data_IF_003447084810
#
_entry.id   IF_003447084810
#
_cell.length_a   1.000
_cell.length_b   1.000
_cell.length_c   1.000
_cell.angle_alpha   90.00
_cell.angle_beta   90.00
_cell.angle_gamma   90.00
#
_symmetry.space_group_name_H-M   'P 1'
#
loop_
_entity.id
_entity.type
_entity.pdbx_description
1 polymer ?
#
# COMPACT_ATOMS: atom_id res chain seq x y z
N UNK A 1 -13.82 6.59 -12.48
CA UNK A 1 -12.78 6.16 -12.58
C UNK A 1 -11.90 5.91 -11.92
N UNK A 2 -10.84 4.63 -11.77
CA UNK A 2 -9.97 4.30 -10.80
C UNK A 2 -9.03 5.27 -11.00
N UNK A 3 -8.36 5.61 -10.21
CA UNK A 3 -6.79 6.13 -10.37
C UNK A 3 -5.93 5.12 -9.82
N UNK A 4 -4.97 4.84 -10.74
CA UNK A 4 -4.10 4.31 -10.45
C UNK A 4 -2.66 4.19 -10.23
N UNK A 5 -1.43 4.11 -9.02
CA UNK A 5 -0.60 4.88 -8.67
C UNK A 5 0.34 3.53 -8.66
N UNK A 6 1.56 3.77 -9.21
CA UNK A 6 2.50 2.68 -9.15
C UNK A 6 3.76 3.51 -8.09
N UNK A 7 4.20 2.16 -7.27
CA UNK A 7 5.43 2.66 -6.51
C UNK A 7 6.29 2.08 -7.16
N UNK A 8 7.48 3.12 -6.87
CA UNK A 8 8.80 2.55 -8.39
C UNK A 8 10.16 3.78 -7.23
N UNK A 9 10.93 3.21 -7.18
CA UNK A 9 11.94 4.00 -6.29
C UNK A 9 11.85 4.79 -5.12
N UNK A 10 10.70 4.05 -4.13
CA UNK A 10 10.13 4.38 -3.20
C UNK A 10 9.19 5.43 -3.03
N UNK A 11 8.40 6.19 -3.88
CA UNK A 11 7.58 6.84 -4.21
C UNK A 11 6.52 6.49 -4.96
N UNK A 12 5.07 6.61 -4.89
CA UNK A 12 3.96 6.93 -5.50
C UNK A 12 3.76 7.44 -6.97
N UNK A 13 3.68 7.02 -7.94
CA UNK A 13 3.76 7.76 -9.62
C UNK A 13 2.17 7.63 -9.93
N UNK A 14 2.30 7.95 -11.11
CA UNK A 14 1.07 8.57 -11.89
C UNK A 14 1.73 8.22 -13.21
N UNK A 15 2.09 6.59 -13.12
CA UNK A 15 2.55 6.57 -14.58
C UNK A 15 2.07 4.87 -15.04
N UNK A 16 2.09 4.64 -15.64
CA UNK A 16 1.31 3.30 -16.33
C UNK A 16 2.87 2.29 -16.36
N UNK A 17 3.37 1.90 -15.54
CA UNK A 17 4.49 1.29 -15.44
C UNK A 17 4.07 -0.21 -14.87
N UNK A 18 3.81 -1.52 -15.48
CA UNK A 18 3.71 -2.87 -15.13
C UNK A 18 5.33 -3.52 -13.95
N UNK A 19 6.09 -2.42 -14.00
CA UNK A 19 7.32 -3.26 -13.63
C UNK A 19 7.40 -2.15 -12.00
N UNK A 20 6.28 -2.23 -11.07
CA UNK A 20 6.30 -1.46 -9.66
C UNK A 20 6.21 -2.42 -9.26
N UNK A 21 6.19 -2.39 -7.31
CA UNK A 21 6.62 -3.29 -6.08
C UNK A 21 5.96 -3.24 -5.77
N UNK A 22 4.51 -2.24 -6.07
CA UNK A 22 3.11 -2.08 -5.52
C UNK A 22 2.31 -1.46 -5.98
N UNK A 23 0.77 -1.25 -6.52
CA UNK A 23 0.03 -0.63 -7.16
C UNK A 23 -1.36 -0.23 -5.78
N UNK A 24 -1.58 1.25 -5.82
CA UNK A 24 -2.27 1.75 -5.19
C UNK A 24 -3.53 1.89 -6.22
N UNK A 25 -4.52 1.40 -6.27
CA UNK A 25 -5.64 1.80 -7.32
C UNK A 25 -7.01 2.60 -6.18
N UNK A 26 -6.98 3.80 -6.18
CA UNK A 26 -7.73 4.77 -5.58
C UNK A 26 -9.17 4.84 -6.49
N UNK A 27 -10.66 4.29 -6.27
CA UNK A 27 -11.79 4.23 -6.61
C UNK A 27 -12.61 4.84 -5.76
N UNK A 28 -12.60 6.23 -6.26
CA UNK A 28 -13.47 7.31 -5.43
C UNK A 28 -15.11 7.15 -5.19
N UNK A 29 -15.87 6.98 -4.60
CA UNK A 29 -17.01 6.59 -4.51
C UNK A 29 -17.82 8.15 -4.12
N UNK A 30 -18.93 8.16 -3.79
CA UNK A 30 -19.75 9.73 -3.45
C UNK A 30 -19.97 9.61 -2.11
N UNK A 31 -19.43 8.19 -1.42
CA UNK A 31 -19.00 7.69 0.47
C UNK A 31 -18.40 7.53 0.95
N UNK A 32 -17.11 7.79 0.45
CA UNK A 32 -15.91 7.87 1.09
C UNK A 32 -14.86 6.70 0.36
N UNK A 33 -14.71 6.80 -0.95
CA UNK A 33 -14.08 5.62 -2.16
C UNK A 33 -13.17 4.71 -1.13
N UNK A 34 -12.87 3.68 -1.68
CA UNK A 34 -12.01 2.63 -1.46
C UNK A 34 -10.65 2.65 -2.13
N UNK A 35 -9.61 2.86 -1.37
CA UNK A 35 -8.29 2.70 -2.17
C UNK A 35 -7.38 1.08 -1.37
N UNK A 36 -7.87 0.58 -2.78
CA UNK A 36 -6.57 -0.84 -2.67
C UNK A 36 -4.83 -1.03 -2.97
N UNK A 37 -4.46 -1.24 -1.89
CA UNK A 37 -2.87 -1.63 -2.18
C UNK A 37 -2.67 -2.69 -2.32
N UNK A 38 -2.08 -3.24 -3.64
CA UNK A 38 -1.67 -4.30 -3.97
C UNK A 38 -0.35 -4.69 -4.54
N UNK A 39 0.92 -5.73 -3.76
CA UNK A 39 2.08 -6.00 -3.61
C UNK A 39 2.43 -6.54 -4.75
N UNK A 40 3.49 -6.26 -5.71
CA UNK A 40 4.38 -7.42 -6.45
C UNK A 40 4.59 -8.67 -5.78
N UNK A 41 4.83 -9.79 -6.05
CA UNK A 41 5.07 -11.06 -5.41
C UNK A 41 6.96 -10.50 -4.78
N UNK A 42 7.52 -10.16 -5.71
CA UNK A 42 8.95 -9.65 -5.61
C UNK A 42 9.40 -8.31 -4.78
N UNK A 43 8.13 -7.89 -4.12
CA UNK A 43 8.63 -6.81 -3.46
C UNK A 43 9.35 -6.90 -2.18
N UNK A 44 10.28 -6.85 -1.34
CA UNK A 44 10.78 -6.73 -0.41
C UNK A 44 9.94 -6.36 0.74
N UNK A 45 10.35 -6.64 1.78
CA UNK A 45 9.73 -6.04 2.92
C UNK A 45 9.69 -4.99 3.21
N UNK A 46 10.89 -4.04 3.05
CA UNK A 46 11.18 -2.45 3.41
C UNK A 46 10.03 -2.00 2.19
N UNK A 47 9.80 -2.44 0.68
CA UNK A 47 9.23 -1.73 -0.01
C UNK A 47 7.53 -1.75 0.01
N UNK A 48 7.30 -2.89 1.00
CA UNK A 48 5.78 -3.43 1.34
C UNK A 48 5.61 -2.45 2.51
N UNK A 49 6.33 -2.41 3.59
CA UNK A 49 6.03 -1.14 5.15
C UNK A 49 6.43 -0.13 4.13
N UNK A 50 6.97 0.77 3.15
CA UNK A 50 6.98 1.86 2.91
C UNK A 50 5.32 2.11 2.17
N UNK A 51 5.48 1.54 1.06
CA UNK A 51 4.06 1.73 0.11
C UNK A 51 3.05 1.84 1.12
N UNK A 52 2.90 0.87 2.17
CA UNK A 52 1.51 0.66 2.95
C UNK A 52 1.33 2.04 3.77
N UNK A 53 2.47 2.70 4.48
CA UNK A 53 3.00 4.23 4.86
C UNK A 53 2.57 5.52 4.11
N UNK A 54 2.77 4.68 3.02
CA UNK A 54 2.66 6.00 1.90
C UNK A 54 1.32 6.31 1.61
N UNK A 55 0.83 4.99 1.21
CA UNK A 55 -0.84 4.58 1.04
C UNK A 55 -1.83 5.02 2.32
N UNK A 56 -1.69 5.25 2.96
CA UNK A 56 -2.20 5.99 4.33
C UNK A 56 -1.95 7.03 4.52
N UNK A 57 -1.08 7.86 4.11
CA UNK A 57 -0.92 9.28 3.94
C UNK A 57 -1.50 9.63 2.96
N UNK A 58 -1.97 9.05 1.52
CA UNK A 58 -2.42 9.38 0.98
C UNK A 58 -4.19 8.98 0.92
N UNK A 59 -4.43 8.41 2.13
CA UNK A 59 -5.78 8.17 2.28
C UNK A 59 -6.30 9.44 3.46
N UNK A 60 -5.51 9.95 4.21
CA UNK A 60 -5.52 11.25 5.16
C UNK A 60 -5.22 12.36 4.54
N UNK A 61 -4.16 12.39 3.24
CA UNK A 61 -4.26 14.23 3.29
C UNK A 61 -4.51 14.59 1.76
N UNK A 62 -4.69 13.02 1.24
CA UNK A 62 -4.97 13.28 -0.47
C UNK A 62 -3.49 13.08 -0.95
N UNK A 63 -3.16 12.80 -2.18
CA UNK A 63 -1.89 12.52 -3.25
C UNK A 63 -2.72 13.56 -4.57
N UNK A 64 -1.73 14.36 -4.79
CA UNK A 64 -1.87 15.64 -5.71
C UNK A 64 -1.21 14.73 -7.21
N UNK A 65 -2.31 14.74 -8.05
CA UNK A 65 -1.98 14.75 -9.17
C UNK A 65 -1.77 15.50 -10.15
N UNK A 66 -0.87 15.02 -11.35
CA UNK A 66 -0.35 16.22 -12.40
C UNK A 66 -1.55 17.08 -12.85
N UNK A 67 -2.34 16.63 -12.75
CA UNK A 67 -4.27 17.88 -13.11
C UNK A 67 -3.96 18.64 -12.30
N UNK A 68 -3.18 18.40 -11.16
CA UNK A 68 -3.59 19.91 -9.76
C UNK A 68 -4.89 19.16 -9.01
N UNK A 69 -5.70 18.08 -9.26
CA UNK A 69 -6.51 17.25 -8.55
C UNK A 69 -5.84 16.52 -6.97
N UNK A 70 -6.89 16.80 -5.88
CA UNK A 70 -6.45 15.78 -4.82
C UNK A 70 -7.02 14.48 -4.63
N UNK A 71 -6.61 13.29 -4.45
CA UNK A 71 -7.56 12.31 -4.81
C UNK A 71 -6.88 11.13 -3.38
N UNK A 72 -7.83 10.87 -2.92
CA UNK A 72 -7.41 9.61 -2.02
C UNK A 72 -8.00 10.20 -0.29
N UNK A 73 -8.01 11.47 -0.66
CA UNK A 73 -8.40 11.92 0.73
C UNK A 73 -10.04 11.47 1.42
N UNK A 74 -10.07 11.08 2.79
CA UNK A 74 -10.87 9.88 3.35
C UNK A 74 -12.02 8.96 2.82
N UNK A 75 -10.65 8.55 1.92
CA UNK A 75 -10.40 6.92 1.10
C UNK A 75 -10.24 5.68 2.19
N UNK A 76 -10.70 4.93 2.39
CA UNK A 76 -10.69 3.49 3.40
C UNK A 76 -9.43 2.47 2.63
N UNK A 77 -8.47 2.60 2.92
CA UNK A 77 -7.31 1.70 2.87
C UNK A 77 -7.85 0.41 3.15
N UNK A 78 -7.43 -0.60 1.51
CA UNK A 78 -7.49 -1.73 1.58
C UNK A 78 -6.31 -2.30 1.17
N UNK A 79 -5.67 -3.07 2.24
CA UNK A 79 -4.24 -4.03 1.85
C UNK A 79 -4.72 -5.44 1.34
N UNK A 80 -4.32 -5.74 0.11
CA UNK A 80 -4.43 -7.03 -0.66
C UNK A 80 -2.98 -7.52 -0.22
N UNK A 81 -2.69 -8.28 0.36
CA UNK A 81 -1.77 -9.27 0.90
C UNK A 81 -1.68 -10.43 -0.30
N UNK A 82 -1.13 -10.56 -1.28
CA UNK A 82 -1.22 -11.70 -2.01
C UNK A 82 -0.83 -12.71 -1.60
N UNK A 83 0.53 -12.95 -0.44
CA UNK A 83 0.70 -13.51 0.02
C UNK A 83 0.81 -13.34 1.44
N UNK A 84 -0.33 -14.36 2.24
CA UNK A 84 0.18 -14.79 3.71
C UNK A 84 1.43 -15.02 4.10
N UNK A 85 2.36 -13.63 4.28
CA UNK A 85 3.37 -14.01 5.09
C UNK A 85 3.46 -14.83 6.80
N UNK A 86 3.47 -16.04 6.16
CA UNK A 86 3.26 -17.60 6.62
C UNK A 86 3.84 -17.38 8.61
N UNK A 87 3.11 -17.38 9.19
CA UNK A 87 2.72 -17.54 10.71
C UNK A 87 4.11 -17.46 10.93
N UNK A 88 5.47 -16.85 10.82
CA UNK A 88 6.66 -16.62 11.23
C UNK A 88 6.61 -15.67 12.47
N UNK A 89 5.64 -14.82 12.91
CA UNK A 89 5.73 -13.72 14.08
C UNK A 89 4.92 -14.51 15.52
N UNK A 90 4.22 -15.59 15.19
CA UNK A 90 3.72 -16.25 16.34
C UNK A 90 4.88 -16.74 17.08
N UNK A 91 6.09 -16.49 16.75
CA UNK A 91 7.44 -17.57 17.66
C UNK A 91 7.14 -16.92 18.53
N UNK A 92 6.09 -18.00 19.57
CA UNK A 92 6.64 -17.06 21.27
C UNK A 92 7.98 -17.73 21.69
N UNK A 93 8.15 -16.09 22.35
CA UNK A 93 9.78 -15.83 23.16
C UNK A 93 10.00 -17.50 23.46
N UNK A 94 11.60 -18.06 23.25
CA UNK A 94 11.98 -18.69 23.82
C UNK A 94 12.15 -18.92 25.54
N UNK A 95 10.84 -19.76 26.26
CA UNK A 95 11.25 -19.64 27.47
C UNK A 95 13.00 -20.39 27.75
N UNK A 96 13.61 -19.42 28.59
CA UNK A 96 15.03 -19.84 29.12
C UNK A 96 14.81 -20.87 29.72
N UNK A 97 14.96 -22.15 29.73
CA UNK A 97 15.19 -23.68 30.54
C UNK A 97 15.70 -23.11 31.55
N UNK A 98 15.79 -22.25 32.69
CA UNK A 98 16.40 -21.97 34.17
C UNK A 98 16.40 -23.48 35.02
N UNK A 99 16.62 -24.57 35.12
CA UNK A 99 17.12 -25.60 36.16
C UNK A 99 18.36 -26.14 35.40
#
# INVERSE_FOLDING_TARGET
MAIVLNFIDGEFVETQSNDSKATLELSPSSSGGIAKLTFSGEAGLISRRTASRQAENICRSGFLLKSGERVGNGMQLEIIEGDKLSEAHTRVGHKYNRY
#
